data_IF_210783951112
#
_entry.id   IF_210783951112
#
_cell.length_a   1.000
_cell.length_b   1.000
_cell.length_c   1.000
_cell.angle_alpha   90.00
_cell.angle_beta   90.00
_cell.angle_gamma   90.00
#
_symmetry.space_group_name_H-M   'P 1'
#
loop_
_entity.id
_entity.type
_entity.pdbx_description
1 polymer ?
#
# COMPACT_ATOMS: atom_id res chain seq x y z
N UNK A 1 -4.80 -29.17 -4.58
CA UNK A 1 -5.69 -28.15 -5.16
C UNK A 1 -6.03 -27.21 -4.21
N UNK A 2 -5.49 -26.04 -4.07
CA UNK A 2 -5.78 -24.88 -3.40
C UNK A 2 -6.87 -24.63 -3.57
N UNK A 3 -8.24 -24.63 -2.42
CA UNK A 3 -9.15 -23.79 -3.33
C UNK A 3 -9.25 -22.32 -3.33
N UNK A 4 -9.36 -22.10 -4.87
CA UNK A 4 -9.88 -20.88 -5.01
C UNK A 4 -10.55 -19.77 -4.01
N UNK A 5 -11.89 -20.64 -3.19
CA UNK A 5 -12.67 -19.73 -2.52
C UNK A 5 -12.21 -19.39 -1.36
N UNK A 6 -10.60 -19.47 -0.91
CA UNK A 6 -10.27 -19.12 0.04
C UNK A 6 -9.05 -17.55 -0.48
N UNK A 7 -8.97 -17.90 -1.45
CA UNK A 7 -8.46 -16.37 -1.95
C UNK A 7 -8.80 -15.17 -2.33
N UNK A 8 -10.21 -15.65 -3.09
CA UNK A 8 -11.44 -14.48 -3.31
C UNK A 8 -11.61 -13.49 -2.18
N UNK A 9 -11.73 -14.31 -0.65
CA UNK A 9 -12.08 -13.93 0.37
C UNK A 9 -10.69 -12.99 0.97
N UNK A 10 -9.66 -12.44 0.37
CA UNK A 10 -8.51 -11.87 0.67
C UNK A 10 -8.94 -10.47 0.18
N UNK A 11 -9.01 -10.60 -1.34
CA UNK A 11 -9.34 -9.60 -2.11
C UNK A 11 -10.62 -8.24 -1.57
N UNK A 12 -11.66 -9.13 -1.23
CA UNK A 12 -12.88 -8.87 -1.26
C UNK A 12 -13.03 -8.54 0.51
N UNK A 13 -12.17 -8.13 1.38
CA UNK A 13 -12.96 -8.28 2.96
C UNK A 13 -13.61 -7.02 3.05
N UNK A 14 -15.28 -7.91 3.04
CA UNK A 14 -15.99 -7.38 3.65
C UNK A 14 -16.52 -7.88 4.81
N UNK A 15 -16.57 -6.64 6.13
CA UNK A 15 -16.15 -6.72 7.41
C UNK A 15 -17.09 -5.71 7.88
N UNK A 16 -17.62 -5.59 8.63
CA UNK A 16 -18.90 -4.30 9.31
C UNK A 16 -17.86 -3.96 10.87
N UNK A 17 -18.13 -2.66 11.31
CA UNK A 17 -17.28 -1.78 12.33
C UNK A 17 -17.23 -2.80 13.23
N UNK A 18 -18.28 -3.62 13.75
CA UNK A 18 -18.87 -4.25 15.38
C UNK A 18 -17.95 -5.63 14.74
N UNK A 19 -18.18 -5.98 13.84
CA UNK A 19 -17.71 -7.67 13.44
C UNK A 19 -16.40 -8.06 14.52
N UNK A 20 -16.04 -9.08 15.01
CA UNK A 20 -14.91 -9.12 16.40
C UNK A 20 -13.72 -9.95 15.26
N UNK A 21 -12.66 -9.20 14.84
CA UNK A 21 -11.12 -9.45 14.92
C UNK A 21 -10.49 -9.60 16.36
N UNK A 22 -9.68 -10.79 16.17
CA UNK A 22 -8.85 -11.06 17.29
C UNK A 22 -9.58 -10.27 19.03
N UNK A 23 -10.88 -10.83 18.95
CA UNK A 23 -11.67 -10.30 20.10
C UNK A 23 -12.07 -8.86 20.43
N UNK A 24 -11.35 -7.98 19.51
CA UNK A 24 -11.93 -6.55 19.02
C UNK A 24 -12.90 -6.52 18.32
N UNK A 25 -13.63 -5.20 18.59
CA UNK A 25 -14.51 -4.29 17.04
C UNK A 25 -13.60 -4.18 15.82
N UNK A 26 -13.64 -4.78 14.77
CA UNK A 26 -13.18 -4.53 13.56
C UNK A 26 -12.89 -3.17 13.58
N UNK A 27 -13.64 -2.31 13.69
CA UNK A 27 -12.82 -0.80 13.36
C UNK A 27 -12.15 -0.16 14.74
N UNK A 28 -11.82 -1.00 15.71
CA UNK A 28 -10.88 -0.53 16.59
C UNK A 28 -9.40 -1.22 16.07
N UNK A 29 -9.40 -2.42 15.64
CA UNK A 29 -8.02 -3.19 14.97
C UNK A 29 -7.96 -2.36 13.76
N UNK A 30 -8.72 -1.75 12.63
CA UNK A 30 -8.81 -1.19 11.70
C UNK A 30 -7.70 0.11 11.89
N UNK A 31 -8.25 0.83 13.12
CA UNK A 31 -7.58 2.17 13.56
C UNK A 31 -6.11 1.64 13.83
N UNK A 32 -5.93 0.91 14.78
CA UNK A 32 -4.67 0.37 15.18
C UNK A 32 -3.97 -0.01 13.54
N UNK A 33 -4.55 -0.61 12.99
CA UNK A 33 -3.79 -0.96 11.60
C UNK A 33 -2.99 0.21 10.61
N UNK A 34 -4.19 0.83 10.64
CA UNK A 34 -3.60 2.62 10.14
C UNK A 34 -2.87 3.31 10.67
N UNK A 35 -2.32 3.51 12.07
CA UNK A 35 -1.89 3.80 12.68
C UNK A 35 -0.40 3.76 11.86
N UNK A 36 -0.13 2.83 11.95
CA UNK A 36 1.53 2.48 11.26
C UNK A 36 1.24 1.35 10.06
N UNK A 37 1.30 1.61 8.93
CA UNK A 37 1.12 0.57 7.71
C UNK A 37 1.78 -0.59 7.94
N UNK A 38 2.91 -0.29 7.76
CA UNK A 38 4.36 -1.40 7.43
C UNK A 38 4.42 -2.15 8.96
N UNK A 39 4.87 -1.44 10.04
CA UNK A 39 5.45 -2.13 11.17
C UNK A 39 4.35 -1.92 12.79
N UNK A 40 4.05 -2.71 13.38
CA UNK A 40 3.68 -2.28 14.63
C UNK A 40 4.38 -3.17 16.43
N UNK A 41 3.90 -2.48 17.21
CA UNK A 41 4.55 -3.05 18.13
C UNK A 41 3.58 -2.77 19.56
N UNK A 42 4.24 -3.01 20.77
CA UNK A 42 3.07 -3.43 22.16
C UNK A 42 2.76 -2.10 22.33
N UNK A 43 4.01 -0.70 22.16
CA UNK A 43 3.61 0.54 22.19
C UNK A 43 2.49 0.95 21.18
N UNK A 44 2.13 0.70 20.16
CA UNK A 44 1.69 1.46 19.12
C UNK A 44 0.24 0.72 19.25
N UNK A 45 0.03 -0.43 19.88
CA UNK A 45 -1.11 -0.90 20.94
C UNK A 45 -1.71 -0.13 21.78
N UNK A 46 -0.71 -0.24 22.75
CA UNK A 46 -1.06 1.00 24.70
C UNK A 46 -1.16 2.29 23.94
N UNK A 47 -0.91 3.02 22.95
CA UNK A 47 -1.13 4.52 22.56
C UNK A 47 -2.19 4.21 21.61
N UNK A 48 -2.61 3.40 20.80
CA UNK A 48 -3.64 3.58 19.73
C UNK A 48 -5.24 3.12 20.47
N UNK A 49 -4.88 1.96 21.33
CA UNK A 49 -6.54 1.20 21.70
C UNK A 49 -6.41 1.33 23.24
N UNK A 50 -5.49 2.20 24.17
CA UNK A 50 -5.13 2.06 25.75
C UNK A 50 -5.08 0.85 26.64
N UNK A 51 -4.67 -0.10 25.98
CA UNK A 51 -4.54 -1.74 26.30
C UNK A 51 -3.19 -1.69 27.43
N UNK A 52 -3.26 -2.33 28.32
CA UNK A 52 -2.27 -2.64 29.00
C UNK A 52 -1.11 -3.74 28.45
N UNK A 53 0.12 -3.00 28.74
CA UNK A 53 1.26 -4.36 27.63
C UNK A 53 0.58 -5.92 27.72
N UNK A 54 0.15 -6.50 28.79
CA UNK A 54 -0.36 -8.03 28.23
C UNK A 54 -0.92 -8.16 27.68
N UNK A 55 -2.12 -7.04 27.85
CA UNK A 55 -3.20 -7.19 27.19
C UNK A 55 -3.10 -6.77 25.45
N UNK A 56 -2.16 -5.75 25.13
CA UNK A 56 -1.77 -5.49 23.75
C UNK A 56 -0.83 -6.45 23.18
N UNK A 57 0.46 -7.52 24.07
CA UNK A 57 0.60 -8.72 23.35
C UNK A 57 0.25 -9.72 23.46
N UNK A 58 -1.24 -10.13 23.88
CA UNK A 58 -2.05 -10.95 23.42
C UNK A 58 -3.13 -10.41 22.26
N UNK A 59 -3.05 -9.41 21.87
CA UNK A 59 -3.97 -8.86 20.90
C UNK A 59 -2.89 -8.95 19.34
N UNK A 60 -1.56 -8.66 19.62
CA UNK A 60 -0.28 -9.28 18.68
C UNK A 60 -0.95 -10.14 18.50
N UNK A 61 -0.67 -11.41 19.74
CA UNK A 61 -0.40 -12.87 19.26
C UNK A 61 -1.49 -13.23 18.46
N UNK A 62 -3.25 -12.89 18.77
CA UNK A 62 -4.54 -13.39 18.03
C UNK A 62 -4.43 -12.93 16.64
N UNK A 63 -3.91 -11.56 16.95
CA UNK A 63 -3.72 -11.08 15.07
C UNK A 63 -2.82 -12.05 14.31
N UNK A 64 -1.72 -12.68 14.70
CA UNK A 64 -0.56 -13.18 14.12
C UNK A 64 -1.40 -14.82 13.91
N UNK A 65 -1.98 -15.14 14.78
CA UNK A 65 -2.64 -16.31 14.78
C UNK A 65 -3.90 -16.20 13.63
N UNK A 66 -4.64 -15.25 13.66
CA UNK A 66 -5.37 -14.94 12.61
C UNK A 66 -4.57 -14.48 11.19
N UNK A 67 -3.59 -14.64 11.30
CA UNK A 67 -2.97 -13.96 9.96
C UNK A 67 -3.28 -12.22 9.28
N UNK A 68 -3.40 -12.04 10.65
CA UNK A 68 -3.70 -10.22 9.96
C UNK A 68 -2.02 -9.58 9.89
N UNK A 69 -1.14 -10.12 10.89
CA UNK A 69 0.36 -9.75 10.98
C UNK A 69 1.02 -10.92 11.36
N UNK A 70 2.09 -10.79 10.93
CA UNK A 70 3.53 -11.46 11.06
C UNK A 70 4.85 -11.20 12.08
N UNK A 71 5.57 -12.55 11.33
CA UNK A 71 6.72 -11.29 12.64
C UNK A 71 7.67 -10.77 11.67
N UNK A 72 8.42 -9.68 12.10
CA UNK A 72 9.48 -9.01 10.98
C UNK A 72 10.53 -9.53 10.87
N UNK A 73 10.96 -10.42 10.21
CA UNK A 73 12.11 -11.08 9.30
C UNK A 73 13.24 -10.29 8.98
N UNK A 74 12.83 -8.78 8.87
CA UNK A 74 14.05 -8.25 8.32
C UNK A 74 14.44 -7.27 9.44
N UNK A 75 13.76 -6.90 10.64
CA UNK A 75 14.36 -5.90 11.97
C UNK A 75 14.42 -6.99 13.05
N UNK A 76 15.89 -7.33 13.24
CA UNK A 76 16.49 -7.24 14.89
C UNK A 76 16.46 -6.31 15.64
N UNK A 77 15.25 -6.34 16.67
CA UNK A 77 15.34 -4.98 17.27
C UNK A 77 13.88 -5.04 17.89
N UNK A 78 13.89 -4.62 19.25
CA UNK A 78 12.20 -4.72 19.89
C UNK A 78 11.66 -4.07 19.71
N UNK A 79 11.42 -2.79 19.03
CA UNK A 79 10.88 -1.87 18.72
C UNK A 79 9.17 -1.88 17.73
N UNK A 80 9.62 -3.31 16.55
CA UNK A 80 8.59 -3.03 15.57
C UNK A 80 8.76 -4.36 14.90
N UNK A 81 8.02 -5.37 15.93
CA UNK A 81 8.51 -6.91 15.87
C UNK A 81 7.50 -7.35 15.38
N UNK A 82 6.36 -6.44 14.19
CA UNK A 82 5.33 -7.13 13.53
C UNK A 82 5.12 -6.62 12.31
N UNK A 83 5.04 -6.99 11.26
CA UNK A 83 4.71 -6.43 9.84
C UNK A 83 3.07 -7.17 9.43
N UNK A 84 2.32 -6.18 8.62
CA UNK A 84 1.26 -6.49 8.10
C UNK A 84 1.22 -7.47 7.07
N UNK A 85 0.59 -8.45 7.19
CA UNK A 85 0.26 -9.42 5.22
C UNK A 85 -0.81 -8.87 4.58
N UNK A 86 -0.51 -9.39 3.87
CA UNK A 86 -2.20 -8.72 2.65
C UNK A 86 -3.36 -8.84 3.59
N UNK A 87 -3.78 -9.57 4.30
CA UNK A 87 -4.76 -9.86 4.88
C UNK A 87 -5.11 -8.79 5.86
N UNK A 88 -4.51 -8.23 6.44
CA UNK A 88 -3.85 -6.90 7.51
C UNK A 88 -4.02 -6.33 6.67
N UNK A 89 -3.76 -5.59 5.39
CA UNK A 89 -3.57 -4.40 4.55
C UNK A 89 -4.77 -4.16 3.81
N UNK A 90 -5.77 -5.23 3.81
CA UNK A 90 -6.88 -5.36 3.31
C UNK A 90 -7.93 -4.96 4.23
N UNK A 91 -7.80 -5.20 5.76
CA UNK A 91 -8.50 -4.54 6.85
C UNK A 91 -8.11 -3.00 7.04
N UNK A 92 -6.71 -2.61 6.78
CA UNK A 92 -6.57 -1.96 7.02
C UNK A 92 -7.14 -0.78 5.96
N UNK A 93 -7.32 -1.33 4.91
CA UNK A 93 -7.96 -0.29 3.56
C UNK A 93 -9.52 -0.63 3.60
N UNK A 94 -10.21 -1.72 4.54
CA UNK A 94 -11.08 -1.85 4.34
C UNK A 94 -12.36 -1.14 3.92
N UNK A 95 -13.34 -0.78 4.04
CA UNK A 95 -14.21 0.52 4.03
C UNK A 95 -15.34 -0.42 5.00
N UNK A 96 -15.72 0.54 5.80
CA UNK A 96 -17.18 0.24 6.64
C UNK A 96 -18.38 1.29 6.23
N UNK A 97 -18.36 1.53 4.98
CA UNK A 97 -19.37 2.44 4.70
C UNK A 97 -20.54 1.27 3.77
N UNK A 98 -21.61 1.63 3.53
CA UNK A 98 -22.29 0.78 3.17
C UNK A 98 -22.40 1.13 1.29
N UNK A 99 -21.94 -0.18 1.08
CA UNK A 99 -22.18 -0.66 -0.82
C UNK A 99 -22.33 0.57 -1.60
N UNK A 100 -21.88 0.95 -2.78
CA UNK A 100 -22.36 1.72 -3.79
C UNK A 100 -22.87 1.10 -4.98
N UNK A 101 -24.17 1.56 -5.10
CA UNK A 101 -24.16 0.99 -6.88
C UNK A 101 -23.29 0.92 -7.90
N UNK A 102 -22.95 0.28 -8.41
CA UNK A 102 -21.90 -0.16 -9.82
C UNK A 102 -22.02 0.88 -10.76
N UNK A 103 -23.40 1.37 -11.07
CA UNK A 103 -23.29 2.93 -11.78
C UNK A 103 -22.32 4.17 -11.14
N UNK A 104 -22.14 4.17 -9.33
CA UNK A 104 -21.46 4.74 -8.40
C UNK A 104 -20.46 4.72 -8.86
N UNK A 105 -19.84 3.73 -8.74
CA UNK A 105 -18.01 3.02 -9.15
C UNK A 105 -17.63 3.24 -10.48
N UNK A 106 -18.46 3.09 -11.73
CA UNK A 106 -18.12 3.36 -13.00
C UNK A 106 -17.59 4.99 -13.06
N UNK A 107 -18.85 5.28 -12.56
CA UNK A 107 -18.12 6.87 -12.76
C UNK A 107 -17.37 7.80 -12.12
N UNK A 108 -16.83 6.56 -10.45
CA UNK A 108 -15.68 6.96 -9.83
C UNK A 108 -14.59 6.71 -10.54
N UNK A 109 -14.73 5.56 -10.89
CA UNK A 109 -13.49 5.00 -12.20
C UNK A 109 -13.18 5.85 -13.43
N UNK A 110 -14.06 6.81 -14.14
CA UNK A 110 -14.23 7.46 -15.15
C UNK A 110 -13.32 8.61 -15.27
N UNK A 111 -14.18 9.04 -13.75
CA UNK A 111 -13.06 10.18 -13.47
C UNK A 111 -12.08 9.90 -12.86
N UNK A 112 -11.25 8.34 -12.21
CA UNK A 112 -10.24 8.49 -11.78
C UNK A 112 -9.39 8.06 -13.18
N UNK A 113 -9.78 7.76 -14.31
CA UNK A 113 -8.86 7.51 -15.56
C UNK A 113 -8.86 8.96 -16.37
N UNK A 114 -9.55 10.01 -16.25
CA UNK A 114 -9.34 11.14 -16.48
C UNK A 114 -8.38 12.00 -15.88
N UNK A 115 -8.54 11.85 -14.82
CA UNK A 115 -6.97 12.66 -13.70
C UNK A 115 -6.05 11.79 -14.10
N UNK A 116 -5.90 10.20 -14.22
CA UNK A 116 -4.32 9.80 -14.78
C UNK A 116 -3.96 10.29 -16.09
N UNK A 117 -5.16 10.92 -16.98
CA UNK A 117 -4.36 11.39 -18.39
C UNK A 117 -3.65 13.19 -17.88
N UNK A 118 -4.60 13.92 -16.98
CA UNK A 118 -4.19 14.89 -16.36
C UNK A 118 -2.79 14.73 -16.05
N UNK A 119 -2.53 13.87 -14.79
CA UNK A 119 -1.41 13.60 -14.41
C UNK A 119 0.17 13.18 -15.10
N UNK A 120 -0.07 12.57 -15.99
CA UNK A 120 0.36 12.14 -17.09
C UNK A 120 0.90 13.11 -18.02
N UNK A 121 0.04 14.29 -18.41
CA UNK A 121 0.41 15.30 -19.56
C UNK A 121 0.66 16.47 -18.29
N UNK A 122 0.70 16.60 -17.50
CA UNK A 122 1.17 17.88 -16.59
C UNK A 122 2.61 17.84 -16.12
N UNK A 123 3.58 18.18 -17.11
CA UNK A 123 4.63 18.63 -16.77
C UNK A 123 5.34 19.20 -15.22
N UNK A 124 4.81 19.89 -14.64
CA UNK A 124 4.61 20.39 -13.33
C UNK A 124 4.76 18.97 -12.33
N UNK A 125 4.87 18.11 -12.42
CA UNK A 125 4.16 16.94 -11.47
C UNK A 125 5.80 16.05 -11.92
N UNK A 126 6.07 15.26 -10.64
CA UNK A 126 7.73 14.71 -11.10
C UNK A 126 6.99 13.59 -10.98
N UNK A 127 6.14 12.78 -10.78
CA UNK A 127 5.85 11.62 -11.06
C UNK A 127 4.66 11.51 -11.81
N UNK A 128 4.54 10.61 -13.04
CA UNK A 128 3.60 10.04 -13.93
C UNK A 128 3.02 8.23 -13.56
N UNK A 129 1.76 8.27 -14.18
CA UNK A 129 1.28 7.04 -13.59
C UNK A 129 1.57 6.13 -14.98
N UNK A 130 2.43 5.03 -14.44
CA UNK A 130 2.53 3.91 -15.50
C UNK A 130 1.77 2.75 -15.21
N UNK A 131 1.00 2.48 -14.48
CA UNK A 131 0.05 1.23 -14.49
C UNK A 131 -1.20 1.31 -13.80
N UNK A 132 -2.84 1.24 -14.29
CA UNK A 132 -3.67 1.54 -13.31
C UNK A 132 -4.20 -0.12 -13.52
N UNK A 133 -4.61 -1.01 -12.18
CA UNK A 133 -4.69 -2.04 -12.54
C UNK A 133 -6.16 -1.86 -11.55
N UNK A 134 -7.33 -2.65 -11.79
CA UNK A 134 -8.53 -2.54 -10.83
C UNK A 134 -8.42 -4.55 -10.33
N UNK A 135 -8.61 -4.30 -8.92
CA UNK A 135 -8.97 -5.66 -8.53
C UNK A 135 -10.31 -5.62 -7.65
N UNK A 136 -10.48 -6.70 -7.07
CA UNK A 136 -11.42 -7.06 -6.37
C UNK A 136 -12.95 -6.75 -6.45
N UNK A 137 -13.73 -6.09 -5.81
CA UNK A 137 -15.35 -6.71 -6.02
C UNK A 137 -16.06 -5.95 -7.02
N UNK A 138 -15.45 -5.04 -7.74
CA UNK A 138 -15.54 -4.41 -9.09
C UNK A 138 -15.57 -5.42 -10.08
N UNK A 139 -14.59 -6.38 -9.99
CA UNK A 139 -14.51 -7.34 -11.02
C UNK A 139 -15.70 -8.53 -10.95
N UNK A 140 -16.23 -8.55 -10.07
CA UNK A 140 -17.87 -9.27 -10.15
C UNK A 140 -19.16 -8.64 -10.78
N UNK A 141 -19.99 -9.30 -11.07
CA UNK A 141 -21.20 -9.15 -11.74
C UNK A 141 -21.96 -8.23 -10.97
N UNK A 142 -22.30 -7.91 -9.27
CA UNK A 142 -23.31 -7.41 -8.25
C UNK A 142 -23.33 -6.27 -8.95
N UNK A 143 -24.68 -5.83 -8.43
CA UNK A 143 -25.13 -4.96 -8.35
C UNK A 143 -24.70 -3.50 -7.67
N UNK A 144 -24.17 -4.06 -6.59
CA UNK A 144 -23.38 -3.17 -6.11
C UNK A 144 -21.83 -3.39 -5.06
N UNK A 145 -20.42 -2.67 -5.06
CA UNK A 145 -19.66 -2.66 -4.94
C UNK A 145 -19.13 -2.09 -3.55
N UNK A 146 -17.99 -2.66 -2.60
CA UNK A 146 -18.20 -2.34 -1.71
C UNK A 146 -16.95 -1.04 -1.70
N UNK A 147 -16.26 -0.96 -2.44
CA UNK A 147 -15.30 -0.01 -2.86
C UNK A 147 -14.76 -0.32 -4.16
N UNK A 148 -14.10 0.60 -5.07
CA UNK A 148 -13.16 0.91 -6.03
C UNK A 148 -12.11 0.10 -5.59
N UNK A 149 -11.50 -0.72 -5.48
CA UNK A 149 -9.76 -1.07 -5.35
C UNK A 149 -9.40 -0.83 -6.46
N UNK A 150 -7.88 -0.09 -6.44
CA UNK A 150 -7.16 0.17 -7.48
C UNK A 150 -5.17 0.26 -7.59
N UNK A 151 -4.62 -0.43 -7.75
CA UNK A 151 -3.39 -0.66 -8.02
C UNK A 151 -3.16 0.31 -8.81
N UNK A 152 -1.62 1.70 -8.36
CA UNK A 152 -1.12 2.35 -9.14
C UNK A 152 0.28 2.13 -8.81
N UNK A 153 0.72 2.54 -10.20
CA UNK A 153 2.32 2.81 -10.08
C UNK A 153 2.69 3.70 -10.75
N UNK A 154 3.18 4.32 -9.75
CA UNK A 154 3.63 5.90 -9.88
C UNK A 154 5.32 5.24 -10.83
N UNK A 155 5.72 5.81 -11.87
CA UNK A 155 7.16 6.56 -12.07
C UNK A 155 7.73 7.55 -11.25
N UNK A 156 8.90 7.79 -11.19
CA UNK A 156 9.29 9.46 -12.00
C UNK A 156 9.47 9.77 -13.63
N UNK A 157 8.97 10.89 -13.56
CA UNK A 157 9.18 11.73 -14.86
C UNK A 157 10.64 11.98 -15.65
N UNK A 158 11.66 12.05 -14.88
CA UNK A 158 13.43 12.53 -14.80
C UNK A 158 13.62 10.87 -14.50
N UNK A 159 14.24 10.48 -15.98
CA UNK A 159 14.63 9.28 -15.74
C UNK A 159 16.41 9.51 -14.69
N UNK A 160 16.96 10.26 -14.68
CA UNK A 160 18.14 10.84 -13.97
C UNK A 160 17.86 10.51 -12.37
N UNK A 161 18.49 9.46 -11.89
CA UNK A 161 17.97 9.25 -10.23
C UNK A 161 18.47 10.33 -9.50
N UNK A 162 19.88 10.81 -9.86
CA UNK A 162 20.12 12.09 -8.97
C UNK A 162 19.71 12.95 -9.08
N UNK A 163 18.94 13.93 -10.48
CA UNK A 163 18.55 14.90 -10.60
C UNK A 163 16.88 14.50 -9.99
N UNK A 164 16.27 13.37 -10.23
CA UNK A 164 15.21 13.05 -9.57
C UNK A 164 15.30 13.58 -8.11
N UNK A 165 16.19 12.99 -7.47
CA UNK A 165 16.37 13.49 -5.86
C UNK A 165 16.40 14.56 -5.81
N UNK A 166 16.95 15.63 -6.85
CA UNK A 166 17.45 17.00 -6.13
C UNK A 166 15.87 17.45 -6.51
N UNK A 167 14.89 17.48 -7.69
CA UNK A 167 13.86 18.00 -7.59
C UNK A 167 12.70 17.56 -6.50
N UNK A 168 12.87 16.52 -6.41
CA UNK A 168 11.83 15.76 -4.81
C UNK A 168 12.06 16.72 -3.82
N UNK A 169 13.84 17.18 -3.25
CA UNK A 169 13.84 17.89 -2.34
C UNK A 169 13.77 19.17 -2.37
N UNK A 170 13.82 19.63 -3.57
CA UNK A 170 13.83 21.21 -3.95
C UNK A 170 12.10 21.44 -3.87
N UNK A 171 11.20 20.62 -4.10
CA UNK A 171 9.80 20.35 -4.67
C UNK A 171 9.22 20.40 -2.80
N UNK A 172 10.29 19.59 -2.10
CA UNK A 172 10.18 19.81 -0.47
C UNK A 172 9.91 21.12 0.09
N UNK A 173 11.08 21.69 -0.34
CA UNK A 173 11.39 22.79 0.09
C UNK A 173 11.12 23.78 0.09
N UNK A 174 10.26 23.98 -1.01
CA UNK A 174 9.55 25.18 -1.52
C UNK A 174 8.06 25.00 -0.99
N UNK A 175 7.48 23.59 -0.39
CA UNK A 175 6.58 23.10 0.07
C UNK A 175 6.46 23.84 1.68
N UNK A 176 7.83 23.33 2.32
CA UNK A 176 8.17 23.76 3.57
C UNK A 176 8.02 25.35 3.78
N UNK A 177 8.99 26.38 2.98
CA UNK A 177 9.11 27.68 2.69
C UNK A 177 7.40 28.36 2.41
N UNK A 178 6.28 27.54 2.04
CA UNK A 178 4.58 27.80 2.17
C UNK A 178 4.03 27.47 3.35
N UNK A 179 4.56 26.56 4.57
CA UNK A 179 4.23 26.52 5.41
C UNK A 179 3.66 25.12 5.70
N UNK A 180 4.19 24.01 4.68
CA UNK A 180 4.14 22.79 4.89
C UNK A 180 4.86 22.33 5.77
N UNK A 181 4.62 21.57 7.20
CA UNK A 181 5.45 20.59 8.20
C UNK A 181 5.62 19.18 7.67
N UNK A 182 6.48 18.49 7.62
CA UNK A 182 7.01 17.43 7.63
C UNK A 182 7.17 16.78 8.64
N UNK A 183 6.76 15.38 9.13
CA UNK A 183 7.43 15.17 10.70
C UNK A 183 8.64 13.93 10.36
N UNK A 184 9.07 13.72 9.12
CA UNK A 184 10.02 13.00 9.26
C UNK A 184 11.06 13.26 7.42
N UNK A 185 11.97 12.77 7.18
CA UNK A 185 12.51 12.41 6.10
C UNK A 185 11.92 11.83 5.06
N UNK A 186 11.42 10.59 5.36
CA UNK A 186 10.37 9.77 4.62
C UNK A 186 9.03 10.47 4.07
N UNK A 187 8.65 11.13 4.85
CA UNK A 187 7.09 12.10 4.18
C UNK A 187 7.66 13.21 3.63
N UNK A 188 8.90 13.72 3.95
CA UNK A 188 9.76 14.79 2.87
C UNK A 188 9.69 14.16 1.54
N UNK A 189 10.31 12.93 1.04
CA UNK A 189 11.22 12.14 0.00
C UNK A 189 9.59 11.72 -0.57
N UNK A 190 8.19 11.34 0.14
CA UNK A 190 7.26 10.95 -0.62
C UNK A 190 6.27 11.86 -1.02
N UNK A 191 6.37 13.04 -0.72
CA UNK A 191 5.55 14.31 -0.51
C UNK A 191 5.05 14.71 -1.86
N UNK A 192 5.78 14.64 -3.06
CA UNK A 192 5.63 14.50 -4.41
C UNK A 192 4.48 13.46 -4.73
N UNK A 193 5.18 12.42 -4.95
CA UNK A 193 3.95 11.03 -4.82
C UNK A 193 3.50 10.91 -4.02
N UNK A 194 2.82 11.71 -3.01
CA UNK A 194 1.92 11.38 -2.09
C UNK A 194 0.93 12.74 -2.64
N UNK A 195 1.07 13.60 -3.50
CA UNK A 195 0.45 14.19 -4.26
C UNK A 195 -0.23 14.10 -5.16
N UNK A 196 0.44 13.27 -5.87
CA UNK A 196 -0.60 12.40 -7.22
C UNK A 196 -1.42 11.91 -6.53
N UNK A 197 -0.95 10.88 -5.68
CA UNK A 197 -1.85 9.97 -5.41
C UNK A 197 -3.26 10.59 -4.43
N UNK A 198 -2.97 11.66 -3.73
CA UNK A 198 -4.15 12.05 -3.67
C UNK A 198 -5.23 12.81 -4.63
N UNK A 199 -4.25 13.65 -6.11
CA UNK A 199 -4.92 14.05 -6.71
C UNK A 199 -5.70 13.02 -7.33
N UNK A 200 -5.38 11.89 -7.82
CA UNK A 200 -5.95 10.71 -8.47
C UNK A 200 -6.74 10.09 -7.82
N UNK A 201 -7.32 10.05 -6.16
CA UNK A 201 -7.83 9.88 -5.20
C UNK A 201 -9.07 11.33 -5.33
N UNK A 202 -9.16 12.26 -5.76
CA UNK A 202 -10.16 13.38 -5.85
C UNK A 202 -10.88 13.01 -4.65
N UNK A 203 -10.46 13.29 -3.62
CA UNK A 203 -11.28 13.33 -2.82
C UNK A 203 -12.57 11.95 -2.43
N UNK A 204 -12.57 11.00 -3.33
CA UNK A 204 -13.59 10.30 -3.46
C UNK A 204 -13.50 8.95 -2.29
N UNK A 205 -14.52 9.21 -1.45
CA UNK A 205 -14.57 8.03 -0.73
C UNK A 205 -14.77 6.50 -0.96
N UNK A 206 -15.37 6.27 -1.91
CA UNK A 206 -15.38 4.72 -2.85
C UNK A 206 -13.90 4.53 -3.49
N UNK A 207 -13.08 5.29 -3.50
CA UNK A 207 -11.98 4.89 -4.20
C UNK A 207 -10.70 4.38 -3.21
N UNK A 208 -9.95 2.82 -2.98
CA UNK A 208 -8.96 2.67 -2.20
C UNK A 208 -7.94 2.55 -3.31
N UNK A 209 -7.00 3.34 -3.23
CA UNK A 209 -5.67 3.35 -3.78
C UNK A 209 -4.23 2.35 -3.10
N UNK A 210 -3.83 1.44 -3.84
CA UNK A 210 -2.72 0.82 -3.14
C UNK A 210 -1.55 0.77 -3.98
N UNK A 211 -0.65 0.58 -3.93
CA UNK A 211 1.04 0.75 -4.30
C UNK A 211 0.97 -0.77 -5.51
N UNK A 212 1.51 -0.90 -6.42
CA UNK A 212 1.89 -1.76 -7.60
C UNK A 212 2.50 -3.33 -6.38
N UNK A 213 3.53 -2.57 -5.76
CA UNK A 213 4.22 -3.66 -5.65
C UNK A 213 4.24 -4.54 -3.99
N UNK A 214 2.37 -3.77 -2.83
CA UNK A 214 2.02 -4.71 -2.15
C UNK A 214 1.61 -5.82 -1.48
N UNK A 215 2.12 -6.61 -3.38
CA UNK A 215 2.02 -8.13 -3.78
C UNK A 215 0.19 -8.48 -3.79
N UNK A 216 -0.46 -7.87 -3.69
CA UNK A 216 -2.53 -7.60 -4.14
C UNK A 216 -2.65 -8.61 -5.08
N UNK A 217 -1.78 -7.88 -6.32
CA UNK A 217 -2.21 -8.12 -7.29
C UNK A 217 -1.93 -9.58 -8.02
N UNK A 218 -0.93 -10.12 -7.12
CA UNK A 218 -0.07 -11.84 -7.19
C UNK A 218 -1.71 -12.14 -7.05
N UNK A 219 -2.29 -12.39 -5.90
CA UNK A 219 -3.48 -13.49 -5.14
C UNK A 219 -5.12 -12.45 -5.38
N UNK A 220 -5.05 -11.18 -5.77
CA UNK A 220 -6.16 -10.42 -6.15
C UNK A 220 -6.49 -11.34 -7.77
N UNK A 221 -7.93 -11.16 -8.26
CA UNK A 221 -8.31 -11.45 -9.15
C UNK A 221 -8.21 -10.15 -9.98
N UNK A 222 -7.46 -9.48 -10.85
CA UNK A 222 -7.27 -7.95 -11.55
C UNK A 222 -7.39 -8.28 -12.72
N UNK A 223 -7.49 -6.75 -13.20
CA UNK A 223 -7.31 -6.27 -14.29
C UNK A 223 -6.43 -5.07 -14.89
N UNK A 224 -5.67 -4.88 -16.08
CA UNK A 224 -5.20 -3.93 -16.52
C UNK A 224 -6.08 -2.89 -17.27
N UNK A 225 -6.43 -1.40 -16.65
CA UNK A 225 -7.03 -0.54 -17.09
C UNK A 225 -6.39 0.44 -17.78
N UNK A 226 -4.53 0.91 -17.89
CA UNK A 226 -3.75 1.70 -18.41
C UNK A 226 -2.73 1.16 -18.09
N UNK A 227 -1.71 0.79 -19.29
CA UNK A 227 -0.52 1.07 -18.83
C UNK A 227 0.55 1.93 -20.36
N UNK A 228 1.44 2.49 -19.45
CA UNK A 228 1.89 3.53 -20.47
C UNK A 228 2.80 2.59 -21.35
N UNK A 229 2.91 2.67 -22.74
CA UNK A 229 3.79 2.41 -24.10
C UNK A 229 5.30 2.40 -23.51
N UNK A 230 5.48 3.46 -23.17
CA UNK A 230 6.77 3.46 -22.81
C UNK A 230 7.86 2.49 -22.03
N UNK A 231 8.50 1.74 -22.56
CA UNK A 231 9.39 0.94 -21.90
C UNK A 231 9.61 0.80 -20.56
N UNK A 232 9.08 -0.33 -19.75
CA UNK A 232 9.38 -0.87 -18.48
C UNK A 232 10.58 -0.69 -18.75
N UNK A 233 11.42 -0.11 -17.62
CA UNK A 233 13.00 -0.19 -17.30
C UNK A 233 12.77 -1.87 -16.99
N UNK A 234 13.75 -2.83 -18.02
CA UNK A 234 13.38 -4.01 -17.51
C UNK A 234 14.86 -4.13 -16.24
N UNK A 235 13.91 -4.49 -14.81
CA UNK A 235 14.75 -5.07 -13.58
C UNK A 235 15.62 -6.31 -14.61
N UNK A 236 16.71 -5.72 -14.02
CA UNK A 236 17.48 -7.20 -14.44
C UNK A 236 17.28 -8.31 -13.44
N UNK A 237 16.90 -9.29 -14.30
CA UNK A 237 16.99 -10.48 -13.25
C UNK A 237 17.76 -10.49 -12.44
N UNK A 238 17.08 -11.19 -11.34
CA UNK A 238 18.65 -11.56 -10.42
C UNK A 238 19.35 -11.86 -10.61
N UNK A 239 20.66 -12.08 -10.73
CA UNK A 239 21.85 -12.61 -11.08
C UNK A 239 21.81 -13.86 -9.65
N UNK A 240 21.27 -15.17 -10.50
CA UNK A 240 21.37 -16.11 -9.47
C UNK A 240 22.83 -16.48 -8.66
N UNK A 241 22.68 -16.76 -7.69
CA UNK A 241 23.18 -16.89 -6.51
C UNK A 241 24.57 -17.19 -6.56
N UNK A 242 25.10 -15.95 -6.00
CA UNK A 242 26.74 -15.84 -5.88
C UNK A 242 27.53 -16.88 -5.33
N UNK A 243 28.09 -17.41 -6.64
CA UNK A 243 29.03 -18.87 -6.62
C UNK A 243 29.67 -17.99 -5.56
N UNK A 244 30.13 -18.54 -4.28
CA UNK A 244 30.91 -18.52 -3.16
C UNK A 244 32.60 -19.19 -4.14
N UNK A 245 32.99 -17.96 -4.32
CA UNK A 245 34.66 -18.32 -4.54
C UNK A 245 35.42 -18.54 -3.62
N UNK A 246 35.39 -19.74 -3.38
CA UNK A 246 36.87 -20.31 -2.44
C UNK A 246 38.00 -19.94 -1.86
N UNK A 247 38.13 -19.09 -1.00
CA UNK A 247 39.67 -18.43 -0.39
C UNK A 247 40.85 -19.29 -1.13
N UNK A 248 40.98 -18.60 -1.86
CA UNK A 248 42.67 -19.91 -2.20
C UNK A 248 43.76 -18.97 -1.03
N UNK A 249 44.23 -19.30 -0.15
CA UNK A 249 45.49 -19.23 0.74
C UNK A 249 46.89 -18.71 -0.36
N UNK A 250 47.54 -18.11 -0.35
CA UNK A 250 48.72 -18.09 -0.80
C UNK A 250 49.28 -16.52 -1.09
N UNK A 251 50.08 -16.32 -0.73
CA UNK A 251 51.60 -15.49 -0.91
C UNK A 251 51.10 -13.75 -1.31
N UNK A 252 52.38 -13.14 -1.09
CA UNK A 252 52.25 -12.05 -0.61
C UNK A 252 52.56 -10.57 -1.44
N UNK A 253 52.34 -9.43 -1.25
CA UNK A 253 53.40 -8.35 -1.30
C UNK A 253 52.59 -7.20 -0.50
#
# INVERSE_FOLDING_TARGET
>A
MKSSANLCHIADMRVQPDDLIAGLPAKLIRKLLRHNRQFLSVADVTNVLGLGDEDAARLLKNLETQKFIKKNASAPGVEKTWQHTIKGGALSNALFSAPVTRLKAESALSGLMDRVKEVNGDRRLLFRVRRVVVFGSFLSESATVGDLDISIDLIPKESNRSKHRELILAHANAAELNGRQFQNIIERLDFAAQEVRSYLKGRSRIIQLTDCNDGVLEIAENRVLYEDPEKTPTVPKAIGPKVRLRRIKGCPF
#
